data_IF_744304289505
#
_entry.id   IF_744304289505
#
_cell.length_a   1.000
_cell.length_b   1.000
_cell.length_c   1.000
_cell.angle_alpha   90.00
_cell.angle_beta   90.00
_cell.angle_gamma   90.00
#
_symmetry.space_group_name_H-M   'P 1'
#
loop_
_entity.id
_entity.type
_entity.pdbx_description
1 polymer ?
#
# COMPACT_ATOMS: atom_id res chain seq x y z
N UNK A 1 -22.58 12.92 -67.89
CA UNK A 1 -21.71 12.67 -68.79
C UNK A 1 -20.23 14.20 -69.55
N UNK A 2 -19.36 13.70 -69.02
CA UNK A 2 -18.32 14.90 -69.48
C UNK A 2 -18.03 16.32 -69.27
N UNK A 3 -17.02 15.77 -68.59
CA UNK A 3 -16.12 17.26 -67.85
C UNK A 3 -15.33 17.76 -69.55
N UNK A 4 -15.03 19.11 -69.59
CA UNK A 4 -13.78 19.13 -69.89
C UNK A 4 -13.04 20.57 -70.96
N UNK A 5 -12.33 21.72 -70.22
CA UNK A 5 -11.52 22.68 -70.56
C UNK A 5 -11.49 23.08 -71.74
N UNK A 6 -11.26 24.50 -72.46
CA UNK A 6 -10.41 25.24 -71.36
C UNK A 6 -9.84 27.24 -72.13
N UNK A 7 -8.81 27.81 -71.61
CA UNK A 7 -8.92 28.62 -72.53
C UNK A 7 -9.15 30.52 -72.90
N UNK A 8 -9.15 31.50 -72.08
CA UNK A 8 -8.19 31.95 -72.08
C UNK A 8 -8.44 33.77 -71.63
N UNK A 9 -7.50 34.43 -71.34
CA UNK A 9 -6.89 36.23 -71.66
C UNK A 9 -8.02 36.77 -70.37
N UNK A 10 -7.49 37.57 -69.72
CA UNK A 10 -6.21 38.86 -69.56
C UNK A 10 -6.33 39.87 -68.41
N UNK A 11 -5.47 40.52 -67.68
CA UNK A 11 -5.24 41.95 -67.56
C UNK A 11 -5.54 42.22 -66.37
N UNK A 12 -5.22 42.95 -65.20
CA UNK A 12 -4.18 43.35 -64.61
C UNK A 12 -3.76 43.34 -63.21
N UNK A 13 -2.60 42.77 -62.32
CA UNK A 13 -1.60 43.59 -61.99
C UNK A 13 -2.15 44.68 -61.16
N UNK A 14 -1.70 45.04 -59.84
CA UNK A 14 -0.41 45.36 -59.32
C UNK A 14 -0.90 45.04 -57.48
N UNK A 15 -0.01 44.04 -57.21
CA UNK A 15 1.45 44.38 -56.82
C UNK A 15 1.66 45.77 -55.40
N UNK A 16 1.92 45.07 -54.55
CA UNK A 16 2.77 45.32 -53.89
C UNK A 16 2.74 45.97 -51.98
N UNK A 17 3.50 46.06 -50.62
CA UNK A 17 4.49 44.81 -50.10
C UNK A 17 4.15 44.89 -48.52
N UNK A 18 4.00 43.96 -47.84
CA UNK A 18 5.14 43.74 -47.25
C UNK A 18 6.02 44.69 -46.52
N UNK A 19 5.79 44.28 -45.12
CA UNK A 19 7.46 44.68 -44.34
C UNK A 19 7.11 44.21 -43.33
N UNK A 20 7.09 43.10 -42.41
CA UNK A 20 8.70 42.30 -41.52
C UNK A 20 8.56 43.57 -40.63
N UNK A 21 9.24 42.97 -39.40
CA UNK A 21 10.60 42.95 -38.73
C UNK A 21 10.03 42.57 -36.94
N UNK A 22 9.87 41.37 -36.51
CA UNK A 22 10.90 40.65 -35.98
C UNK A 22 11.48 40.77 -34.65
N UNK A 23 11.36 39.90 -34.22
CA UNK A 23 12.17 39.68 -32.74
C UNK A 23 11.80 40.24 -31.45
N UNK A 24 11.01 40.04 -29.83
CA UNK A 24 12.37 38.75 -29.29
C UNK A 24 11.32 38.34 -28.04
N UNK A 25 11.77 37.16 -27.43
CA UNK A 25 10.94 35.71 -26.63
C UNK A 25 11.33 36.28 -24.77
N UNK A 26 10.36 36.13 -24.55
CA UNK A 26 10.28 36.22 -22.85
C UNK A 26 8.56 35.76 -22.33
N UNK A 27 8.11 34.67 -21.64
CA UNK A 27 8.73 34.10 -20.62
C UNK A 27 8.22 32.36 -20.71
N UNK A 28 9.04 31.55 -20.58
CA UNK A 28 8.65 30.29 -20.10
C UNK A 28 7.67 30.16 -18.95
N UNK A 29 6.34 30.12 -18.15
CA UNK A 29 5.59 30.04 -17.15
C UNK A 29 5.54 28.82 -16.83
N UNK A 30 6.44 27.93 -16.01
CA UNK A 30 6.56 26.70 -16.13
C UNK A 30 5.36 26.93 -14.66
N UNK A 31 4.51 25.97 -14.97
CA UNK A 31 3.92 25.95 -13.95
C UNK A 31 4.44 24.83 -12.89
N UNK A 32 4.95 24.83 -12.22
CA UNK A 32 5.09 24.07 -11.19
C UNK A 32 4.48 23.67 -10.74
N UNK A 33 4.33 22.15 -10.51
CA UNK A 33 3.10 21.54 -9.39
C UNK A 33 4.02 22.14 -8.42
N UNK A 34 3.37 23.07 -7.61
CA UNK A 34 3.21 22.97 -6.07
C UNK A 34 2.03 22.16 -5.45
N UNK A 35 2.52 21.26 -5.43
CA UNK A 35 1.95 20.20 -4.29
C UNK A 35 2.84 21.30 -3.17
N UNK A 36 1.79 21.32 -2.19
CA UNK A 36 2.46 22.18 -1.05
C UNK A 36 2.58 20.95 -0.11
N UNK A 37 4.06 21.13 0.12
CA UNK A 37 4.93 19.89 1.29
C UNK A 37 3.64 20.14 2.20
N UNK A 38 3.05 18.90 2.55
CA UNK A 38 2.60 18.99 4.25
C UNK A 38 3.90 18.69 5.27
N UNK A 39 4.55 20.21 5.72
CA UNK A 39 5.71 19.97 6.67
C UNK A 39 4.62 19.04 7.89
N UNK A 40 5.62 18.52 8.24
CA UNK A 40 5.61 17.53 9.51
C UNK A 40 5.79 18.68 10.20
N UNK A 41 4.52 18.22 11.35
CA UNK A 41 4.84 19.41 12.45
C UNK A 41 6.41 18.61 13.18
N UNK A 42 7.31 19.62 13.17
CA UNK A 42 8.33 19.33 13.97
C UNK A 42 8.45 19.11 15.38
N UNK A 43 8.35 18.38 15.94
CA UNK A 43 7.99 18.24 17.64
C UNK A 43 7.94 16.99 18.30
N UNK A 44 9.08 16.08 18.66
CA UNK A 44 9.07 15.31 19.93
C UNK A 44 10.37 14.64 19.95
N UNK A 45 11.72 15.52 20.36
CA UNK A 45 12.59 14.68 20.73
C UNK A 45 12.57 13.81 21.36
N UNK A 46 12.89 12.83 21.66
CA UNK A 46 13.20 11.53 22.89
C UNK A 46 13.90 12.07 23.91
N UNK A 47 13.56 11.88 25.18
CA UNK A 47 14.41 12.16 26.14
C UNK A 47 15.41 10.77 26.23
N UNK A 48 17.13 11.18 26.05
CA UNK A 48 17.78 10.42 26.79
C UNK A 48 18.29 10.29 27.92
N UNK A 49 17.66 9.58 28.40
CA UNK A 49 18.27 9.25 29.59
C UNK A 49 18.87 7.67 30.09
N UNK A 50 20.07 7.94 30.06
CA UNK A 50 21.45 6.95 30.50
C UNK A 50 21.43 7.28 31.94
N UNK A 51 20.65 6.07 32.48
CA UNK A 51 21.53 5.79 34.05
C UNK A 51 21.56 4.07 34.13
N UNK A 52 22.28 3.68 34.09
CA UNK A 52 22.92 2.44 34.89
C UNK A 52 21.91 0.86 34.76
N UNK A 53 22.11 0.19 34.20
CA UNK A 53 21.73 -1.19 33.87
C UNK A 53 23.40 -2.24 34.33
N UNK A 54 23.49 -2.32 35.36
CA UNK A 54 24.64 -3.39 36.05
C UNK A 54 24.64 -4.38 35.05
N UNK A 55 25.59 -4.94 34.29
CA UNK A 55 25.89 -6.02 33.59
C UNK A 55 25.78 -7.58 34.82
N UNK A 56 24.90 -8.71 33.77
CA UNK A 56 24.55 -9.72 34.52
C UNK A 56 25.56 -10.33 33.84
N UNK A 57 25.92 -11.47 34.48
CA UNK A 57 27.43 -12.64 34.13
C UNK A 57 26.66 -13.66 32.99
N UNK A 58 27.53 -14.29 32.33
CA UNK A 58 27.55 -15.12 30.92
C UNK A 58 27.38 -16.54 32.25
N UNK A 59 25.77 -17.08 31.99
CA UNK A 59 25.58 -18.42 32.39
C UNK A 59 25.92 -19.23 31.07
N UNK A 60 26.63 -20.02 31.44
CA UNK A 60 27.10 -21.29 30.58
C UNK A 60 26.32 -21.97 30.32
N UNK A 61 25.98 -22.52 28.91
CA UNK A 61 24.96 -23.68 28.64
C UNK A 61 25.45 -24.26 27.65
N UNK A 62 26.22 -25.41 28.08
CA UNK A 62 26.65 -26.68 27.47
C UNK A 62 26.35 -27.09 26.31
N UNK A 63 27.16 -27.12 25.03
CA UNK A 63 26.34 -28.37 24.00
C UNK A 63 26.31 -29.72 24.62
N UNK A 64 24.94 -30.64 24.09
CA UNK A 64 24.96 -31.49 24.09
C UNK A 64 24.49 -32.14 22.99
N UNK A 65 25.02 -33.52 22.24
CA UNK A 65 25.18 -33.81 20.84
C UNK A 65 23.33 -34.18 20.66
N UNK A 66 22.72 -33.79 19.66
CA UNK A 66 21.78 -34.88 19.17
C UNK A 66 22.01 -35.80 18.66
N UNK A 67 21.81 -36.82 18.77
CA UNK A 67 21.83 -38.15 17.85
C UNK A 67 20.32 -38.67 17.68
N UNK A 68 19.95 -39.13 16.83
CA UNK A 68 18.51 -39.17 15.49
C UNK A 68 17.84 -40.18 16.03
N UNK A 69 16.64 -39.77 16.14
CA UNK A 69 15.36 -40.80 15.89
C UNK A 69 14.38 -40.59 15.20
N UNK A 70 14.26 -41.23 14.17
CA UNK A 70 12.42 -40.76 13.33
C UNK A 70 11.07 -40.94 14.12
N UNK A 71 10.55 -40.22 14.33
CA UNK A 71 9.28 -40.43 14.56
C UNK A 71 8.85 -39.00 13.61
N UNK A 72 7.58 -39.72 12.69
CA UNK A 72 5.79 -40.36 12.96
C UNK A 72 4.93 -39.08 12.59
N UNK A 73 4.57 -39.12 11.42
CA UNK A 73 3.40 -38.22 10.99
C UNK A 73 2.85 -38.62 12.20
N UNK A 74 2.33 -36.86 12.89
CA UNK A 74 0.95 -36.65 13.45
C UNK A 74 0.78 -35.03 14.09
N UNK A 75 0.48 -34.46 13.16
CA UNK A 75 -0.18 -33.28 14.18
C UNK A 75 -0.56 -32.28 12.72
N UNK A 76 -1.77 -32.55 11.94
CA UNK A 76 -2.89 -32.00 11.32
C UNK A 76 -4.01 -31.86 11.92
N UNK A 77 -4.84 -31.69 13.26
CA UNK A 77 -5.92 -31.60 13.58
C UNK A 77 -6.13 -30.39 14.35
N UNK A 78 -6.75 -29.20 13.85
CA UNK A 78 -6.44 -27.55 14.32
C UNK A 78 -6.90 -26.64 13.56
N UNK A 79 -6.35 -26.39 12.26
CA UNK A 79 -6.50 -25.56 11.06
C UNK A 79 -7.45 -25.84 10.34
N UNK A 80 -7.43 -26.79 9.89
CA UNK A 80 -8.36 -27.73 8.83
C UNK A 80 -9.56 -27.10 8.61
N UNK A 81 -10.34 -26.84 10.67
CA UNK A 81 -11.48 -26.36 10.47
C UNK A 81 -12.22 -24.90 10.14
N UNK A 82 -11.04 -24.91 10.66
CA UNK A 82 -11.66 -23.03 10.58
C UNK A 82 -11.12 -22.28 9.72
N UNK A 83 -10.60 -23.38 8.52
CA UNK A 83 -10.09 -22.63 7.04
C UNK A 83 -11.33 -23.00 5.81
N UNK A 84 -12.11 -23.69 6.04
CA UNK A 84 -13.52 -24.52 6.05
C UNK A 84 -14.23 -23.32 4.88
N UNK A 85 -13.96 -23.08 3.73
CA UNK A 85 -14.57 -21.90 3.05
C UNK A 85 -13.86 -20.56 3.16
N UNK A 86 -12.67 -20.82 3.31
CA UNK A 86 -11.76 -19.44 3.20
C UNK A 86 -11.49 -19.52 1.13
N UNK A 87 -11.77 -20.63 0.69
CA UNK A 87 -11.48 -20.23 -0.86
C UNK A 87 -13.06 -19.84 -1.53
N UNK A 88 -13.72 -19.67 -0.63
CA UNK A 88 -15.30 -19.65 -1.22
C UNK A 88 -15.75 -17.96 -2.25
N UNK A 89 -14.98 -17.34 -2.51
CA UNK A 89 -15.60 -16.44 -3.74
C UNK A 89 -14.33 -16.20 -4.97
N UNK A 90 -14.55 -16.71 -6.42
CA UNK A 90 -13.52 -16.41 -6.99
C UNK A 90 -13.78 -14.42 -6.93
N UNK A 91 -12.62 -13.93 -7.33
CA UNK A 91 -12.09 -12.41 -6.93
C UNK A 91 -12.08 -12.05 -5.73
N UNK A 92 -12.46 -12.65 -4.58
CA UNK A 92 -12.40 -11.88 -3.06
C UNK A 92 -10.56 -12.37 -2.73
N UNK A 93 -10.23 -11.74 -1.99
CA UNK A 93 -8.89 -11.27 -0.78
C UNK A 93 -8.15 -12.71 -0.48
N UNK A 94 -7.65 -12.94 -1.14
CA UNK A 94 -6.79 -14.08 -0.35
C UNK A 94 -6.50 -13.84 1.27
N UNK A 95 -6.67 -14.51 2.34
CA UNK A 95 -6.53 -14.56 3.64
C UNK A 95 -5.40 -15.54 4.19
N UNK A 96 -4.22 -14.93 4.68
CA UNK A 96 -3.29 -15.60 5.14
C UNK A 96 -3.61 -15.88 6.79
N UNK A 97 -3.52 -17.35 7.26
CA UNK A 97 -3.47 -17.21 8.97
C UNK A 97 -2.28 -16.98 9.61
N UNK A 98 -2.56 -16.54 10.35
CA UNK A 98 -0.90 -15.83 11.44
C UNK A 98 -0.05 -17.02 11.95
N UNK A 99 0.67 -17.76 11.84
CA UNK A 99 1.41 -18.72 12.87
C UNK A 99 1.00 -18.06 14.47
N UNK A 100 0.93 -19.06 14.94
CA UNK A 100 0.39 -18.97 16.41
C UNK A 100 -0.58 -17.78 17.44
N UNK A 101 -1.47 -17.30 16.05
CA UNK A 101 -2.67 -15.95 16.10
C UNK A 101 -3.59 -16.31 16.14
N UNK A 102 -4.52 -15.73 16.50
CA UNK A 102 -5.93 -16.11 16.33
C UNK A 102 -6.80 -15.18 15.39
N UNK A 103 -5.78 -14.80 14.13
CA UNK A 103 -6.43 -13.96 13.33
C UNK A 103 -6.00 -14.37 11.65
N UNK A 104 -6.52 -14.27 10.52
CA UNK A 104 -5.92 -14.42 9.29
C UNK A 104 -5.77 -13.10 9.00
N UNK A 105 -5.16 -12.44 8.22
CA UNK A 105 -4.73 -10.88 7.00
C UNK A 105 -4.61 -11.45 5.77
N UNK A 106 -4.80 -9.96 5.22
CA UNK A 106 -4.65 -10.16 3.65
C UNK A 106 -3.72 -10.75 2.78
N UNK A 107 -3.43 -11.22 2.07
CA UNK A 107 -1.70 -11.40 1.48
C UNK A 107 -1.38 -10.33 1.18
N UNK A 108 -2.26 -9.57 0.24
CA UNK A 108 -2.11 -7.87 -0.29
C UNK A 108 -3.02 -7.21 -0.15
N UNK A 109 -2.70 -5.73 -0.23
CA UNK A 109 -3.55 -4.43 0.16
C UNK A 109 -4.75 -4.69 -0.63
N UNK A 110 -6.10 -4.28 -0.31
CA UNK A 110 -7.22 -4.25 -1.48
C UNK A 110 -6.67 -4.04 -2.42
N UNK A 111 -7.34 -4.53 -3.92
CA UNK A 111 -6.64 -3.90 -4.63
C UNK A 111 -8.04 -3.13 -5.97
N UNK A 112 -7.28 -2.68 -7.08
CA UNK A 112 -8.34 -1.81 -7.71
C UNK A 112 -9.86 -2.46 -8.23
N UNK A 113 -9.09 -4.09 -8.53
CA UNK A 113 -10.00 -5.51 -9.01
C UNK A 113 -10.88 -5.54 -8.10
N UNK A 114 -10.50 -5.53 -7.11
CA UNK A 114 -11.40 -6.19 -5.84
C UNK A 114 -12.50 -4.79 -5.24
N UNK A 115 -11.74 -3.97 -5.31
CA UNK A 115 -12.64 -2.49 -5.04
C UNK A 115 -13.65 -2.52 -6.21
N UNK A 116 -13.32 -2.41 -7.13
CA UNK A 116 -14.21 -2.20 -8.53
C UNK A 116 -15.47 -2.92 -8.72
N UNK A 117 -14.93 -4.42 -7.88
CA UNK A 117 -16.30 -5.64 -7.53
C UNK A 117 -17.53 -5.20 -6.80
N UNK A 118 -16.96 -4.55 -5.27
CA UNK A 118 -17.34 -4.03 -4.51
C UNK A 118 -18.32 -2.54 -4.94
N UNK A 119 -18.00 -1.50 -6.03
CA UNK A 119 -18.48 -0.59 -6.83
C UNK A 119 -19.37 -1.46 -7.90
N UNK A 120 -19.68 -2.43 -8.14
CA UNK A 120 -20.90 -2.91 -9.24
C UNK A 120 -21.40 -3.81 -8.54
N UNK A 121 -21.28 -4.20 -7.34
CA UNK A 121 -22.44 -4.75 -6.68
C UNK A 121 -23.51 -3.94 -6.05
N UNK A 122 -22.81 -2.18 -5.99
CA UNK A 122 -23.58 -1.67 -4.88
C UNK A 122 -22.81 -1.34 -4.13
N UNK A 123 -21.95 -2.59 -3.15
CA UNK A 123 -21.57 -2.07 -1.78
C UNK A 123 -20.67 -0.84 -1.39
N UNK A 124 -20.08 -0.63 -2.28
CA UNK A 124 -18.82 0.90 -1.79
C UNK A 124 -19.61 1.96 -2.73
N UNK A 125 -21.24 2.16 -2.48
CA UNK A 125 -21.55 3.51 -2.56
C UNK A 125 -21.32 4.12 -3.90
N UNK A 126 -21.04 3.57 -4.92
CA UNK A 126 -20.67 4.18 -5.87
C UNK A 126 -19.27 5.15 -6.18
N UNK A 127 -18.61 5.09 -4.90
CA UNK A 127 -17.70 5.50 -5.09
C UNK A 127 -16.39 5.21 -5.88
N UNK A 128 -15.94 5.70 -6.84
CA UNK A 128 -14.83 4.90 -7.52
C UNK A 128 -13.84 6.45 -7.26
N UNK A 129 -12.68 5.68 -6.69
CA UNK A 129 -11.81 6.16 -6.52
C UNK A 129 -10.62 6.76 -7.81
N UNK A 130 -10.48 7.81 -8.10
CA UNK A 130 -9.06 8.22 -8.74
C UNK A 130 -7.60 6.75 -8.88
N UNK A 131 -7.30 6.41 -9.89
CA UNK A 131 -6.28 5.88 -9.75
C UNK A 131 -5.01 6.78 -10.51
N UNK A 132 -5.34 7.99 -10.55
CA UNK A 132 -4.39 9.42 -10.62
C UNK A 132 -3.57 8.67 -12.05
N UNK A 133 -4.38 8.07 -13.09
CA UNK A 133 -3.55 7.98 -14.32
C UNK A 133 -2.67 6.62 -14.03
N UNK A 134 -2.36 6.17 -13.10
CA UNK A 134 -1.34 4.85 -13.03
C UNK A 134 -1.51 3.26 -13.18
N UNK A 135 -3.23 3.35 -13.78
CA UNK A 135 -3.56 2.04 -13.99
C UNK A 135 -4.30 1.29 -12.51
N UNK A 136 -5.24 0.54 -13.21
CA UNK A 136 -6.15 0.12 -12.16
C UNK A 136 -5.75 -1.19 -11.92
N UNK A 137 -6.70 -2.34 -11.91
CA UNK A 137 -6.40 -3.63 -11.95
C UNK A 137 -5.94 -4.59 -10.06
N UNK A 138 -4.66 -4.63 -10.44
CA UNK A 138 -3.73 -5.64 -9.69
C UNK A 138 -3.11 -4.38 -8.70
N UNK A 139 -3.00 -2.97 -8.74
CA UNK A 139 -2.90 -2.26 -8.04
C UNK A 139 -3.48 -2.29 -7.20
N UNK A 140 -2.78 -1.84 -5.82
CA UNK A 140 -3.34 -1.65 -4.70
C UNK A 140 -4.63 0.14 -4.74
N UNK A 141 -5.83 -0.36 -3.64
CA UNK A 141 -6.87 0.79 -4.20
C UNK A 141 -6.11 1.69 -3.42
N UNK A 142 -6.07 3.13 -3.67
CA UNK A 142 -5.71 4.38 -3.31
C UNK A 142 -6.90 5.34 -3.04
N UNK A 143 -6.77 6.48 -2.50
CA UNK A 143 -7.97 7.41 -2.59
C UNK A 143 -8.86 6.91 -1.64
N UNK A 144 -8.76 5.88 -0.75
CA UNK A 144 -9.84 5.75 0.35
C UNK A 144 -9.68 5.98 1.16
N UNK A 145 -10.30 6.60 2.04
CA UNK A 145 -10.51 6.80 3.53
C UNK A 145 -10.89 5.90 4.33
N UNK A 146 -10.81 5.49 5.73
CA UNK A 146 -10.97 4.87 6.71
C UNK A 146 -12.20 4.90 6.74
N UNK A 147 -13.25 5.02 6.30
CA UNK A 147 -14.76 5.33 6.17
C UNK A 147 -15.30 4.41 5.19
N UNK A 148 -14.35 4.58 3.90
CA UNK A 148 -14.87 4.26 2.80
C UNK A 148 -14.29 2.73 3.13
N UNK A 149 -13.30 2.28 3.25
CA UNK A 149 -12.74 0.74 3.91
C UNK A 149 -13.86 0.26 4.53
N UNK A 150 -14.31 0.76 5.78
CA UNK A 150 -15.37 0.09 6.37
C UNK A 150 -16.40 -0.22 5.26
N UNK A 151 -17.26 0.85 4.83
CA UNK A 151 -18.04 -0.20 3.84
C UNK A 151 -17.26 -0.93 2.81
N UNK A 152 -17.09 -0.94 2.75
CA UNK A 152 -15.51 -2.39 1.73
C UNK A 152 -15.91 -3.49 2.26
N UNK A 153 -15.78 -3.17 3.58
CA UNK A 153 -15.74 -4.23 4.67
C UNK A 153 -16.95 -4.73 5.24
N UNK A 154 -17.90 -4.26 5.15
CA UNK A 154 -19.30 -4.24 5.46
C UNK A 154 -20.09 -5.26 4.19
N UNK A 155 -19.46 -4.86 3.40
CA UNK A 155 -20.03 -5.07 1.67
C UNK A 155 -19.97 -6.88 1.66
N UNK A 156 -18.64 -6.88 1.99
CA UNK A 156 -17.27 -7.99 1.75
C UNK A 156 -17.82 -9.17 2.69
N UNK A 157 -18.17 -8.57 3.70
CA UNK A 157 -18.78 -9.36 4.94
C UNK A 157 -20.09 -10.36 4.83
N UNK A 158 -20.93 -9.14 4.60
CA UNK A 158 -22.47 -9.64 4.13
C UNK A 158 -21.70 -11.04 2.57
N UNK A 159 -21.40 -10.35 1.62
CA UNK A 159 -21.22 -11.18 0.72
C UNK A 159 -20.42 -12.15 0.92
N UNK A 160 -20.08 -12.85 1.62
CA UNK A 160 -19.46 -14.03 2.21
C UNK A 160 -19.40 -14.63 3.50
N UNK A 161 -20.37 -14.33 3.83
CA UNK A 161 -20.71 -14.47 5.20
C UNK A 161 -19.41 -14.37 6.42
N UNK A 162 -18.73 -14.09 6.02
CA UNK A 162 -17.38 -14.05 6.61
C UNK A 162 -17.32 -12.49 7.75
N UNK A 163 -16.48 -12.57 9.20
CA UNK A 163 -16.16 -11.32 9.87
C UNK A 163 -14.85 -10.51 9.43
N UNK A 164 -15.30 -10.09 7.73
CA UNK A 164 -13.81 -9.05 8.12
C UNK A 164 -13.99 -7.99 8.64
N UNK A 165 -12.22 -7.00 8.74
CA UNK A 165 -12.52 -5.97 9.63
C UNK A 165 -10.19 -5.48 8.92
N UNK A 166 -10.42 -4.66 9.53
CA UNK A 166 -9.02 -3.54 9.35
C UNK A 166 -8.28 -4.60 10.59
N UNK A 167 -7.13 -5.17 10.03
CA UNK A 167 -6.01 -5.74 11.47
C UNK A 167 -6.14 -4.49 12.63
N UNK A 168 -5.63 -4.84 13.91
CA UNK A 168 -5.16 -3.62 14.54
C UNK A 168 -3.73 -3.25 14.24
N UNK A 169 -3.61 -2.27 14.73
CA UNK A 169 -2.40 -2.22 14.60
C UNK A 169 -0.97 -3.28 15.05
N UNK A 170 -0.97 -3.84 16.38
CA UNK A 170 -0.32 -5.03 17.06
C UNK A 170 -0.47 -6.23 16.48
N UNK A 171 -1.88 -6.81 14.92
CA UNK A 171 -1.83 -7.70 14.18
C UNK A 171 -0.98 -7.22 13.12
N UNK A 172 -1.07 -6.18 12.59
CA UNK A 172 -0.63 -5.31 11.15
C UNK A 172 1.26 -5.65 11.82
N UNK A 173 1.55 -5.04 12.87
CA UNK A 173 2.98 -5.26 12.87
C UNK A 173 3.14 -6.54 13.34
N UNK A 174 2.88 -7.56 13.72
CA UNK A 174 3.11 -8.83 14.02
C UNK A 174 3.36 -9.85 12.67
N UNK A 175 1.93 -9.11 11.98
CA UNK A 175 2.09 -9.67 10.50
C UNK A 175 3.47 -8.91 9.72
N UNK A 176 3.57 -8.01 9.80
CA UNK A 176 4.35 -7.20 8.87
C UNK A 176 5.88 -8.06 9.51
N UNK A 177 6.47 -8.04 10.38
CA UNK A 177 7.42 -8.86 11.77
C UNK A 177 7.99 -9.86 11.04
N UNK A 178 6.84 -10.88 11.03
CA UNK A 178 6.56 -12.16 10.53
C UNK A 178 8.31 -12.99 11.22
N UNK A 179 8.35 -12.71 12.30
CA UNK A 179 9.13 -13.18 13.32
C UNK A 179 10.36 -12.74 13.61
N UNK A 180 10.61 -11.48 12.89
CA UNK A 180 12.18 -10.48 12.88
C UNK A 180 11.88 -9.38 13.75
N UNK A 181 12.74 -9.05 14.62
CA UNK A 181 12.82 -7.86 15.28
C UNK A 181 13.79 -6.80 14.70
N UNK A 182 13.69 -6.89 13.17
CA UNK A 182 14.48 -6.03 12.25
C UNK A 182 13.79 -4.72 11.83
N UNK A 183 14.39 -3.81 11.03
CA UNK A 183 13.47 -2.46 10.78
C UNK A 183 12.52 -2.65 9.88
N UNK A 184 13.41 -4.29 8.91
CA UNK A 184 12.59 -4.43 7.64
C UNK A 184 12.40 -5.98 7.49
N UNK A 185 11.32 -6.55 7.12
CA UNK A 185 11.29 -8.62 7.79
C UNK A 185 12.40 -8.90 6.97
N UNK A 186 12.94 -8.52 6.06
CA UNK A 186 14.62 -8.31 5.30
C UNK A 186 15.55 -8.15 6.03
N UNK A 187 15.58 -7.53 6.94
CA UNK A 187 16.78 -7.09 7.86
C UNK A 187 17.34 -5.41 7.98
N UNK A 188 17.84 -5.32 8.41
CA UNK A 188 18.28 -3.56 8.57
C UNK A 188 18.36 -2.73 7.83
N UNK A 189 19.22 -3.36 6.45
CA UNK A 189 19.71 -2.57 5.19
C UNK A 189 18.42 -2.13 4.48
N UNK A 190 17.64 -1.16 3.76
CA UNK A 190 17.03 -0.72 2.82
C UNK A 190 17.12 -1.93 1.47
N UNK A 191 18.89 -1.59 1.67
CA UNK A 191 18.97 -2.46 0.30
C UNK A 191 18.81 -1.87 -1.22
N UNK A 192 18.12 -2.85 -2.16
CA UNK A 192 17.42 -2.49 -3.38
C UNK A 192 16.67 -3.49 -3.95
N UNK A 193 15.37 -2.57 -4.43
CA UNK A 193 14.47 -3.52 -4.87
C UNK A 193 13.53 -4.35 -3.77
N UNK A 194 13.44 -3.90 -2.82
CA UNK A 194 12.90 -4.80 -1.48
C UNK A 194 11.56 -4.28 -1.43
N UNK A 195 11.53 -3.11 -2.05
CA UNK A 195 9.77 -2.73 -1.37
C UNK A 195 9.64 -1.27 -2.66
N UNK A 196 8.27 -0.17 -2.47
CA UNK A 196 8.38 0.65 -3.51
C UNK A 196 8.28 1.32 -2.57
N UNK A 197 9.12 2.42 -2.19
CA UNK A 197 9.31 3.77 -1.75
C UNK A 197 10.42 4.79 -2.22
N UNK A 198 10.35 5.82 -1.68
CA UNK A 198 11.28 7.00 -2.15
C UNK A 198 12.42 6.38 -1.32
N UNK A 199 13.67 5.99 -3.19
CA UNK A 199 14.79 5.43 -2.23
C UNK A 199 14.72 5.01 -2.35
N UNK A 200 14.33 3.49 -2.64
CA UNK A 200 13.97 1.70 -2.64
C UNK A 200 14.73 1.40 -3.55
N UNK A 201 14.91 2.38 -4.49
CA UNK A 201 15.40 1.41 -6.22
C UNK A 201 14.76 0.80 -6.70
N UNK A 202 13.45 0.47 -6.64
CA UNK A 202 12.21 0.12 -7.50
C UNK A 202 11.81 0.81 -8.70
N UNK A 203 11.38 0.01 -9.83
CA UNK A 203 10.93 0.89 -10.66
C UNK A 203 10.01 1.61 -10.86
N UNK A 204 8.93 1.94 -9.83
CA UNK A 204 8.19 2.64 -9.59
C UNK A 204 8.22 3.55 -8.43
N UNK A 205 9.51 3.55 -8.08
CA UNK A 205 10.61 4.45 -7.01
C UNK A 205 9.73 5.76 -6.96
N UNK A 206 9.13 6.71 -6.07
CA UNK A 206 8.57 7.94 -6.24
C UNK A 206 8.08 8.18 -7.89
N UNK A 207 7.37 7.37 -8.26
CA UNK A 207 6.79 7.80 -9.12
C UNK A 207 4.97 7.31 -8.95
N UNK A 208 4.42 6.13 -8.62
CA UNK A 208 3.39 5.52 -8.56
C UNK A 208 3.37 4.35 -7.98
N UNK A 209 2.43 3.98 -7.44
CA UNK A 209 2.13 2.58 -6.91
C UNK A 209 3.06 1.14 -7.77
N UNK A 210 3.02 -0.15 -7.19
CA UNK A 210 3.34 -1.12 -7.66
C UNK A 210 2.48 -2.14 -7.83
N UNK A 211 2.19 -2.97 -8.63
CA UNK A 211 1.18 -4.10 -8.87
C UNK A 211 1.33 -5.06 -7.48
N UNK A 212 0.63 -5.28 -6.89
CA UNK A 212 0.38 -6.36 -5.42
C UNK A 212 1.21 -7.06 -5.86
N UNK A 213 2.01 -7.58 -5.28
CA UNK A 213 3.06 -8.78 -5.28
C UNK A 213 4.21 -8.38 -6.18
N UNK A 214 4.60 -7.89 -6.71
CA UNK A 214 5.78 -7.26 -7.03
C UNK A 214 7.44 -7.44 -6.35
N UNK A 215 7.26 -7.49 -5.20
CA UNK A 215 8.44 -8.12 -4.18
C UNK A 215 8.06 -9.25 -3.43
N UNK A 216 9.09 -9.55 -2.99
CA UNK A 216 9.15 -10.63 -2.05
C UNK A 216 8.30 -10.71 -1.17
N UNK A 217 7.82 -11.92 -0.70
CA UNK A 217 6.64 -12.13 0.76
C UNK A 217 8.14 -11.97 1.89
N UNK A 218 7.14 -11.49 3.12
CA UNK A 218 7.65 -12.24 4.15
C UNK A 218 7.97 -13.37 4.71
N UNK A 219 8.37 -14.37 5.43
CA UNK A 219 8.21 -15.75 6.22
C UNK A 219 6.62 -16.10 6.24
N UNK A 220 5.81 -15.17 6.53
CA UNK A 220 3.95 -15.35 6.59
C UNK A 220 3.72 -15.71 5.21
N UNK A 221 4.30 -15.08 3.80
CA UNK A 221 3.68 -15.26 2.85
C UNK A 221 2.85 -14.04 2.07
N UNK A 222 3.33 -12.87 3.19
CA UNK A 222 2.31 -11.82 3.53
C UNK A 222 3.65 -10.81 2.08
N UNK A 223 3.21 -9.70 1.28
CA UNK A 223 3.22 -8.80 0.41
C UNK A 223 3.17 -7.27 0.96
N UNK A 224 4.22 -6.71 0.39
CA UNK A 224 3.88 -5.46 0.31
C UNK A 224 3.68 -4.73 1.60
N UNK A 225 4.42 -5.44 2.92
CA UNK A 225 3.71 -5.15 4.74
C UNK A 225 4.95 -3.69 4.57
N UNK A 226 5.70 -3.34 3.55
CA UNK A 226 6.57 -2.22 3.35
C UNK A 226 6.42 -1.72 2.37
N UNK A 227 6.24 -0.68 2.39
CA UNK A 227 6.01 0.35 0.67
C UNK A 227 4.48 -0.09 0.05
N UNK A 228 4.68 0.57 -1.32
CA UNK A 228 3.72 0.74 -1.94
C UNK A 228 2.48 1.57 -1.18
N UNK A 229 1.75 1.38 -0.29
CA UNK A 229 0.62 2.11 -0.11
C UNK A 229 0.36 1.50 1.97
N UNK A 230 0.34 3.06 2.20
CA UNK A 230 -0.37 2.94 4.05
C UNK A 230 -1.22 2.50 3.92
N UNK A 231 -1.38 1.32 4.91
CA UNK A 231 -2.36 0.76 5.16
C UNK A 231 -3.18 1.14 6.44
N UNK A 232 -4.06 1.47 6.30
CA UNK A 232 -5.49 1.70 7.22
C UNK A 232 -5.40 0.57 8.38
N UNK A 233 -5.63 0.96 9.87
CA UNK A 233 -5.68 -0.03 10.69
C UNK A 233 -7.05 -0.04 11.70
N UNK A 234 -7.40 -0.75 12.44
CA UNK A 234 -8.75 -0.13 13.34
C UNK A 234 -8.36 0.68 14.34
N UNK A 235 -6.71 0.75 15.04
CA UNK A 235 -6.19 1.53 16.03
C UNK A 235 -7.00 2.80 16.34
N UNK A 236 -7.02 3.67 17.08
CA UNK A 236 -7.49 5.02 17.00
C UNK A 236 -6.12 5.52 17.85
N UNK A 237 -6.08 6.46 17.30
CA UNK A 237 -4.92 7.58 17.87
C UNK A 237 -5.40 8.48 19.29
N UNK A 238 -3.96 7.34 19.75
CA UNK A 238 -4.35 8.34 21.36
C UNK A 238 -5.87 7.89 21.94
N UNK A 239 -6.54 7.37 21.99
CA UNK A 239 -7.97 6.84 22.30
C UNK A 239 -8.99 7.73 21.71
N UNK A 240 -8.65 9.02 20.39
CA UNK A 240 -9.39 9.63 19.54
C UNK A 240 -9.41 8.78 18.37
N UNK A 241 -10.87 8.05 17.97
CA UNK A 241 -11.19 7.17 17.11
C UNK A 241 -11.93 7.83 16.02
N UNK A 242 -11.75 9.13 15.85
CA UNK A 242 -12.04 10.21 15.15
C UNK A 242 -10.34 10.24 14.51
N UNK A 243 -9.42 9.70 14.90
CA UNK A 243 -8.45 9.87 13.72
C UNK A 243 -8.35 8.67 13.87
N UNK A 244 -7.38 7.46 13.02
CA UNK A 244 -7.07 6.03 12.96
C UNK A 244 -5.57 6.06 12.36
N UNK A 245 -5.08 4.69 12.95
CA UNK A 245 -3.67 4.87 12.77
C UNK A 245 -3.40 4.31 11.53
N UNK A 246 -2.42 3.96 10.33
CA UNK A 246 -1.93 3.80 9.17
C UNK A 246 -0.45 3.06 9.34
N UNK A 247 -0.46 2.13 9.19
CA UNK A 247 1.10 1.37 9.03
C UNK A 247 1.71 0.96 7.74
N UNK A 248 3.05 0.79 7.62
CA UNK A 248 3.85 0.28 6.32
C UNK A 248 4.98 1.17 5.60
N UNK A 249 4.53 2.62 5.29
CA UNK A 249 4.96 3.71 4.17
C UNK A 249 4.19 3.34 2.73
N UNK A 250 4.60 4.42 1.97
CA UNK A 250 4.28 4.38 0.10
C UNK A 250 5.36 4.22 -0.81
N UNK A 251 5.03 4.10 -1.44
CA UNK A 251 5.81 4.73 -2.58
C UNK A 251 6.68 5.80 -2.94
N UNK A 252 6.03 7.03 -2.19
CA UNK A 252 6.74 8.13 -1.94
C UNK A 252 7.29 8.87 -0.80
N UNK A 253 7.23 7.53 0.46
CA UNK A 253 7.99 7.95 1.74
C UNK A 253 9.28 7.62 1.65
N UNK A 254 9.76 7.92 2.63
CA UNK A 254 11.60 7.84 2.73
C UNK A 254 11.70 6.32 3.41
N UNK A 255 12.91 5.30 3.15
CA UNK A 255 12.40 4.01 3.98
C UNK A 255 12.72 4.24 5.46
N UNK A 256 12.55 4.97 6.25
CA UNK A 256 12.95 5.08 7.60
C UNK A 256 11.36 5.14 8.03
N UNK A 257 10.24 5.53 7.21
CA UNK A 257 8.72 5.79 7.60
C UNK A 257 7.96 4.47 7.37
N UNK A 258 8.73 3.24 6.39
CA UNK A 258 8.39 2.05 6.08
C UNK A 258 8.79 1.18 7.24
N UNK A 259 9.61 1.45 8.40
CA UNK A 259 9.97 0.27 9.59
C UNK A 259 8.67 -0.42 10.10
N UNK A 260 9.10 -1.36 10.30
CA UNK A 260 7.64 -2.60 10.64
C UNK A 260 7.31 -1.79 12.36
N UNK A 261 7.44 -0.53 12.82
CA UNK A 261 6.64 -0.34 14.09
C UNK A 261 6.64 1.26 13.71
N UNK A 262 6.74 1.29 12.57
CA UNK A 262 6.49 2.82 12.31
C UNK A 262 5.13 3.14 11.65
N UNK A 263 4.06 4.00 12.09
CA UNK A 263 2.60 4.16 11.53
C UNK A 263 2.80 5.67 11.86
N UNK A 264 1.36 6.12 11.50
CA UNK A 264 1.15 7.36 11.81
C UNK A 264 -0.57 7.53 11.48
N UNK A 265 -0.87 8.71 11.47
CA UNK A 265 -2.73 8.83 11.84
C UNK A 265 -3.01 10.07 10.99
N UNK A 266 -4.41 9.45 10.84
CA UNK A 266 -5.42 10.48 10.17
C UNK A 266 -6.69 10.50 10.32
N UNK A 267 -7.09 11.76 10.00
CA UNK A 267 -8.74 11.65 10.30
C UNK A 267 -9.57 10.74 9.28
N UNK A 268 -10.39 10.22 9.93
CA UNK A 268 -11.50 9.05 8.91
C UNK A 268 -11.80 8.85 7.89
N UNK A 269 -12.10 10.30 7.55
CA UNK A 269 -12.30 10.90 6.36
C UNK A 269 -11.44 11.34 4.97
N UNK A 270 -10.21 11.05 5.61
CA UNK A 270 -9.08 11.59 4.77
C UNK A 270 -8.86 10.68 4.16
N UNK A 271 -8.78 11.07 2.13
CA UNK A 271 -8.34 10.17 0.78
C UNK A 271 -7.42 10.94 0.85
N UNK A 272 -6.19 9.80 0.65
CA UNK A 272 -4.95 10.22 0.22
C UNK A 272 -4.13 8.98 -0.68
N UNK A 273 -3.73 9.57 -1.53
CA UNK A 273 -3.12 8.78 -3.17
C UNK A 273 -1.62 7.96 -2.75
N UNK A 274 -1.32 8.13 -1.61
CA UNK A 274 -0.72 6.74 -1.17
C UNK A 274 -0.82 5.95 0.35
N UNK A 275 -2.41 6.11 0.58
CA UNK A 275 -3.54 5.05 1.44
C UNK A 275 -4.02 4.37 0.81
N UNK A 276 -4.71 2.87 1.75
CA UNK A 276 -5.17 2.38 1.13
C UNK A 276 -5.03 1.23 2.47
N UNK A 277 -5.67 -0.27 2.00
CA UNK A 277 -5.64 -0.83 3.58
C UNK A 277 -5.68 -2.40 2.98
N UNK A 278 -5.27 -3.00 4.52
CA UNK A 278 -5.43 -4.67 3.77
C UNK A 278 -6.75 -5.21 4.99
N UNK A 279 -6.85 -6.17 4.56
CA UNK A 279 -7.98 -6.80 5.86
C UNK A 279 -7.66 -8.05 6.45
N UNK A 280 -8.46 -8.14 7.77
CA UNK A 280 -8.00 -9.10 8.88
C UNK A 280 -9.50 -9.79 9.01
N UNK A 281 -9.58 -11.20 9.47
CA UNK A 281 -10.15 -12.01 10.22
C UNK A 281 -9.86 -12.19 10.88
N UNK A 282 -11.40 -12.31 12.41
CA UNK A 282 -10.76 -13.40 13.64
C UNK A 282 -11.03 -14.49 13.22
N UNK A 283 -9.95 -15.60 14.44
CA UNK A 283 -10.08 -17.60 13.87
C UNK A 283 -10.39 -17.48 15.42
N UNK A 284 -11.24 -18.70 15.46
CA UNK A 284 -11.65 -19.29 16.51
C UNK A 284 -10.35 -19.91 17.94
#
# INVERSE_FOLDING_TARGET
MKSVHCLLLASILVLHLFEVHAYSPSLMDNHKNDSPDAELPAGMAAPANTTGIQAAEPVHLAAQQEQGQKLGNGARHGTGEALRGLDSCPGCPEIIPIPGNKFAIGKFAVTFREWDSCVADGGCGGYQPSDNGWGRGNRPVINVSWNDAQNYIQWLSHKTGKAYRLPSEQEWETAARAGTTSDYYWGNDIGRNHANCDGCGSEWDNKKTAPVGSFKPNAFGLYDMMGNVWQWTDACRSGNCTRRVFCGGSWNHRPQDMRAGMCNWFETSKRMRYLGFRLAITLP
#
